data_IF_069915854506
#
_entry.id   IF_069915854506
#
_cell.length_a   1.000
_cell.length_b   1.000
_cell.length_c   1.000
_cell.angle_alpha   90.00
_cell.angle_beta   90.00
_cell.angle_gamma   90.00
#
_symmetry.space_group_name_H-M   'P 1'
#
loop_
_entity.id
_entity.type
_entity.pdbx_description
1 polymer ?
#
# COMPACT_ATOMS: atom_id res chain seq x y z
N UNK A 1 -46.12 -17.67 -6.97
CA UNK A 1 -46.79 -15.90 -6.38
C UNK A 1 -44.76 -15.87 -6.39
N UNK A 2 -44.50 -15.46 -8.05
CA UNK A 2 -43.18 -15.21 -8.36
C UNK A 2 -42.80 -13.67 -7.97
N UNK A 3 -42.05 -13.01 -7.53
CA UNK A 3 -41.45 -11.78 -7.60
C UNK A 3 -39.68 -11.80 -7.97
N UNK A 4 -40.12 -10.91 -9.05
CA UNK A 4 -38.80 -10.99 -10.22
C UNK A 4 -38.75 -9.83 -9.72
N UNK A 5 -37.67 -9.60 -9.21
CA UNK A 5 -36.75 -7.72 -8.68
C UNK A 5 -35.62 -6.95 -9.68
N UNK A 6 -35.71 -6.47 -10.91
CA UNK A 6 -34.92 -6.04 -11.91
C UNK A 6 -33.50 -5.35 -11.18
N UNK A 7 -32.37 -5.62 -11.85
CA UNK A 7 -31.43 -5.61 -11.36
C UNK A 7 -31.04 -4.34 -12.54
N UNK A 8 -30.48 -3.36 -11.87
CA UNK A 8 -30.38 -2.06 -12.55
C UNK A 8 -28.95 -1.63 -12.47
N UNK A 9 -28.22 -1.74 -13.27
CA UNK A 9 -26.95 -1.97 -14.21
C UNK A 9 -26.43 -0.40 -14.70
N UNK A 10 -25.50 0.19 -13.97
CA UNK A 10 -25.45 1.64 -14.51
C UNK A 10 -23.78 1.61 -14.36
N UNK A 11 -23.92 1.83 -15.61
CA UNK A 11 -22.21 1.97 -16.35
C UNK A 11 -21.73 3.54 -16.01
N UNK A 12 -20.86 3.83 -15.62
CA UNK A 12 -20.08 5.42 -15.72
C UNK A 12 -18.83 4.89 -16.77
N UNK A 13 -19.02 5.19 -18.16
CA UNK A 13 -17.82 5.81 -18.60
C UNK A 13 -17.20 6.80 -18.46
N UNK A 14 -16.20 7.26 -17.89
CA UNK A 14 -15.38 8.85 -17.68
C UNK A 14 -14.55 8.48 -18.38
N UNK A 15 -14.17 9.14 -19.25
CA UNK A 15 -13.41 9.34 -20.54
C UNK A 15 -12.61 10.66 -19.80
N UNK A 16 -11.18 11.36 -19.66
CA UNK A 16 -10.63 12.15 -19.87
C UNK A 16 -9.04 11.76 -20.38
N UNK A 17 -9.33 11.87 -21.75
CA UNK A 17 -7.76 12.76 -22.23
C UNK A 17 -7.33 13.62 -21.62
N UNK A 18 -6.07 13.70 -21.62
CA UNK A 18 -5.53 14.73 -21.30
C UNK A 18 -3.98 15.20 -22.24
N UNK A 19 -4.36 15.69 -23.69
CA UNK A 19 -3.28 15.68 -25.27
C UNK A 19 -3.25 17.31 -24.20
N UNK A 20 -1.53 17.54 -24.37
CA UNK A 20 -1.19 19.12 -25.24
C UNK A 20 -1.00 19.92 -24.41
N UNK A 21 0.51 20.25 -24.52
CA UNK A 21 0.82 22.06 -24.71
C UNK A 21 2.02 21.50 -24.74
N UNK A 22 3.32 21.32 -26.01
CA UNK A 22 3.40 23.06 -26.70
C UNK A 22 3.95 23.72 -26.04
N UNK A 23 5.16 24.13 -25.85
CA UNK A 23 5.56 25.52 -26.54
C UNK A 23 7.27 25.23 -26.63
N UNK A 24 7.52 25.16 -28.49
CA UNK A 24 9.27 25.84 -28.61
C UNK A 24 9.16 27.16 -28.14
N UNK A 25 10.31 27.65 -28.28
CA UNK A 25 11.15 29.17 -28.31
C UNK A 25 12.42 28.98 -28.50
N UNK A 26 12.44 29.77 -29.78
CA UNK A 26 14.03 29.68 -30.26
C UNK A 26 15.08 30.55 -29.77
N UNK A 27 16.15 30.32 -29.53
CA UNK A 27 17.36 30.94 -30.37
C UNK A 27 18.71 31.27 -29.94
N UNK A 28 19.49 30.60 -30.84
CA UNK A 28 20.35 31.38 -31.76
C UNK A 28 21.44 32.20 -30.66
N UNK A 29 22.52 31.66 -30.87
CA UNK A 29 23.86 32.44 -30.79
C UNK A 29 25.16 31.33 -31.95
N UNK A 30 25.43 32.47 -32.27
CA UNK A 30 26.20 32.39 -33.87
C UNK A 30 27.55 32.93 -33.02
N UNK A 31 28.92 31.99 -33.19
CA UNK A 31 30.39 32.71 -32.91
C UNK A 31 31.03 31.52 -33.61
N UNK A 32 31.78 31.91 -34.89
CA UNK A 32 32.80 31.26 -35.53
C UNK A 32 34.18 31.52 -34.66
N UNK A 33 34.88 30.52 -34.60
CA UNK A 33 36.49 30.49 -34.59
C UNK A 33 36.97 29.66 -35.47
N UNK A 34 37.97 29.46 -36.62
CA UNK A 34 38.37 28.42 -36.94
C UNK A 34 39.79 27.64 -36.30
N UNK A 35 40.67 26.41 -36.84
CA UNK A 35 41.35 25.77 -37.16
C UNK A 35 41.94 24.77 -36.32
N UNK A 36 42.07 23.69 -36.90
CA UNK A 36 43.26 22.56 -37.33
C UNK A 36 43.33 21.98 -35.49
N UNK A 37 43.25 20.12 -35.77
CA UNK A 37 44.05 19.42 -35.34
C UNK A 37 43.66 17.78 -35.27
N UNK A 38 44.43 17.08 -35.93
CA UNK A 38 44.22 16.00 -36.00
C UNK A 38 44.26 14.82 -34.80
N UNK A 39 43.04 14.64 -34.69
CA UNK A 39 42.40 13.78 -33.43
C UNK A 39 41.65 12.32 -33.77
N UNK A 40 42.45 11.52 -33.33
CA UNK A 40 41.81 9.71 -33.48
C UNK A 40 40.56 9.90 -32.72
N UNK A 41 39.55 9.89 -33.33
CA UNK A 41 38.12 9.01 -32.97
C UNK A 41 38.11 8.44 -31.61
N UNK A 42 37.78 8.59 -30.46
CA UNK A 42 37.37 8.04 -29.89
C UNK A 42 35.96 7.40 -30.06
N UNK A 43 35.46 6.64 -29.82
CA UNK A 43 33.99 5.57 -29.93
C UNK A 43 33.33 6.27 -29.01
N UNK A 44 32.70 7.55 -28.67
CA UNK A 44 32.33 7.62 -27.43
C UNK A 44 30.76 7.24 -28.11
N UNK A 45 30.67 5.68 -27.64
CA UNK A 45 29.60 5.57 -27.45
C UNK A 45 28.29 6.38 -26.89
N UNK A 46 27.74 6.96 -26.76
CA UNK A 46 26.51 7.84 -26.16
C UNK A 46 25.99 6.67 -25.21
N UNK A 47 26.26 6.23 -24.43
CA UNK A 47 25.75 5.24 -23.16
C UNK A 47 24.39 6.31 -23.03
N UNK A 48 23.42 6.32 -23.66
CA UNK A 48 22.23 6.54 -23.12
C UNK A 48 22.46 6.51 -21.66
N UNK A 49 22.35 6.98 -20.57
CA UNK A 49 22.16 6.69 -19.20
C UNK A 49 20.38 7.04 -18.69
N UNK A 50 19.96 5.76 -19.66
CA UNK A 50 18.79 5.15 -18.83
C UNK A 50 18.76 5.59 -17.84
N UNK A 51 17.33 7.12 -17.28
CA UNK A 51 17.30 7.65 -16.31
C UNK A 51 16.28 6.96 -15.59
N UNK A 52 16.80 5.84 -14.97
CA UNK A 52 15.85 5.02 -13.69
C UNK A 52 15.36 5.65 -13.13
N UNK A 53 14.11 5.98 -13.11
CA UNK A 53 13.76 7.29 -11.95
C UNK A 53 13.31 6.24 -11.08
N UNK A 54 14.31 6.63 -10.15
CA UNK A 54 14.19 5.34 -8.60
C UNK A 54 13.20 6.10 -8.33
N UNK A 55 12.02 5.34 -9.01
CA UNK A 55 10.91 5.30 -7.62
C UNK A 55 11.00 4.96 -6.35
N UNK A 56 10.65 5.99 -5.09
CA UNK A 56 11.18 5.98 -3.73
C UNK A 56 10.12 4.80 -3.72
N UNK A 57 11.17 3.34 -2.38
CA UNK A 57 10.43 2.00 -2.62
C UNK A 57 9.23 2.50 -1.57
N UNK A 58 8.24 1.71 -2.09
CA UNK A 58 6.87 2.05 -0.87
C UNK A 58 6.48 1.13 -0.05
N UNK A 59 6.31 1.74 1.13
CA UNK A 59 6.09 0.84 1.93
C UNK A 59 4.49 0.51 2.65
N UNK A 60 4.15 -0.50 2.34
CA UNK A 60 2.61 -0.05 3.12
C UNK A 60 2.14 -1.65 4.27
N UNK A 61 1.27 -0.90 5.02
CA UNK A 61 0.96 -2.30 5.94
C UNK A 61 -1.09 -1.73 5.70
N UNK A 62 -1.10 -3.45 5.64
CA UNK A 62 -2.93 -3.21 5.48
C UNK A 62 -2.97 -4.59 6.35
N UNK A 63 -4.41 -4.30 7.13
CA UNK A 63 -4.93 -4.93 8.25
C UNK A 63 -6.03 -4.83 7.72
N UNK A 64 -7.20 -6.39 6.93
CA UNK A 64 -8.61 -6.26 6.98
C UNK A 64 -8.82 -7.47 7.93
N UNK A 65 -10.18 -7.15 8.78
CA UNK A 65 -10.83 -8.31 9.76
C UNK A 65 -12.39 -8.12 9.41
N UNK A 66 -12.83 -8.70 10.02
CA UNK A 66 -14.65 -8.63 10.17
C UNK A 66 -14.78 -8.54 11.58
N UNK A 67 -15.39 -7.87 12.25
CA UNK A 67 -16.00 -7.49 13.74
C UNK A 67 -17.69 -7.62 13.63
N UNK A 68 -18.61 -9.17 13.88
CA UNK A 68 -19.24 -8.86 13.93
C UNK A 68 -19.93 -9.13 12.26
N UNK A 69 -20.37 -7.95 11.73
CA UNK A 69 -20.85 -8.42 10.03
C UNK A 69 -19.97 -7.07 9.27
N UNK A 70 -19.71 -5.94 10.08
CA UNK A 70 -18.90 -4.91 9.95
C UNK A 70 -17.27 -5.35 9.27
N UNK A 71 -16.81 -4.88 7.74
CA UNK A 71 -15.68 -5.14 7.05
C UNK A 71 -14.76 -3.97 7.51
N UNK A 72 -13.93 -4.31 8.53
CA UNK A 72 -12.63 -3.09 8.50
C UNK A 72 -11.58 -3.49 8.21
N UNK A 73 -11.23 -2.29 7.55
CA UNK A 73 -9.76 -2.46 6.58
C UNK A 73 -9.05 -1.10 7.73
N UNK A 74 -7.36 -0.88 7.41
CA UNK A 74 -6.72 -0.34 7.92
C UNK A 74 -5.69 -0.06 7.17
N UNK A 75 -5.12 0.39 6.50
CA UNK A 75 -3.80 0.87 5.63
C UNK A 75 -3.04 2.30 6.08
N UNK A 76 -1.70 2.22 6.60
CA UNK A 76 -0.52 2.87 6.88
C UNK A 76 0.68 2.72 5.33
N UNK A 77 0.58 3.52 4.86
CA UNK A 77 1.42 3.57 3.40
C UNK A 77 1.97 4.99 4.04
N UNK A 78 4.01 4.75 3.63
CA UNK A 78 4.78 5.49 3.77
C UNK A 78 5.57 5.32 2.18
N UNK A 79 5.12 7.01 1.84
CA UNK A 79 5.76 6.93 1.08
C UNK A 79 6.65 8.61 1.03
N UNK A 80 7.42 8.97 -0.03
CA UNK A 80 8.58 9.64 0.35
C UNK A 80 8.80 10.63 1.88
N UNK A 81 8.48 9.75 2.89
CA UNK A 81 9.15 10.03 4.26
C UNK A 81 8.09 10.51 4.85
N UNK A 82 6.88 10.49 4.03
CA UNK A 82 4.93 10.88 5.05
C UNK A 82 4.77 9.34 4.92
N UNK A 83 4.00 9.28 6.02
CA UNK A 83 3.07 8.18 6.31
C UNK A 83 1.45 8.66 6.78
N UNK A 84 1.04 7.77 5.88
CA UNK A 84 -0.69 8.19 5.87
C UNK A 84 -1.22 7.00 6.53
N UNK A 85 -1.88 7.40 7.63
CA UNK A 85 -2.78 6.21 8.03
C UNK A 85 -4.23 6.45 7.65
N UNK A 86 -4.64 5.28 7.11
CA UNK A 86 -6.63 5.42 6.72
C UNK A 86 -7.38 3.75 7.33
N UNK A 87 -8.08 4.38 7.78
CA UNK A 87 -9.31 3.42 7.79
C UNK A 87 -10.43 3.40 7.02
N UNK A 88 -10.91 2.19 7.31
CA UNK A 88 -11.84 1.99 6.11
C UNK A 88 -13.24 0.75 6.89
N UNK A 89 -14.64 1.21 6.79
CA UNK A 89 -15.55 0.64 7.40
C UNK A 89 -16.27 -0.07 6.00
N UNK A 90 -16.90 -0.96 5.84
CA UNK A 90 -17.22 -1.36 4.60
C UNK A 90 -17.18 -0.73 3.59
N UNK A 91 -15.88 -1.28 2.90
CA UNK A 91 -15.29 -0.31 1.83
C UNK A 91 -15.30 1.43 2.28
N UNK A 92 -16.20 1.84 2.73
CA UNK A 92 -15.87 3.40 2.81
C UNK A 92 -14.73 3.86 3.99
N UNK A 93 -14.48 5.13 3.22
CA UNK A 93 -13.00 5.79 4.18
C UNK A 93 -13.67 6.12 5.33
N UNK A 94 -13.54 5.57 6.38
CA UNK A 94 -14.22 6.49 7.78
C UNK A 94 -13.22 7.80 8.48
N UNK A 95 -11.45 7.47 7.82
CA UNK A 95 -10.67 8.40 8.71
C UNK A 95 -9.34 7.90 8.08
N UNK A 96 -8.52 9.67 7.72
CA UNK A 96 -7.46 9.43 7.05
C UNK A 96 -6.35 10.44 8.09
N UNK A 97 -5.61 10.31 8.43
CA UNK A 97 -4.46 11.06 9.48
C UNK A 97 -2.90 10.73 8.50
N UNK A 98 -2.28 11.91 8.89
CA UNK A 98 -0.58 11.71 8.89
C UNK A 98 -0.61 11.13 10.11
N UNK A 99 0.46 10.69 10.08
CA UNK A 99 0.88 9.98 11.76
C UNK A 99 2.98 10.28 11.70
N UNK A 100 3.31 10.12 12.54
CA UNK A 100 4.78 10.56 12.61
C UNK A 100 5.64 9.26 12.30
N UNK A 101 6.45 9.20 11.17
CA UNK A 101 7.85 8.23 10.49
C UNK A 101 8.26 6.85 11.56
N UNK A 102 8.52 7.72 13.19
CA UNK A 102 9.03 7.05 14.45
C UNK A 102 7.40 5.49 14.77
N UNK A 103 6.38 6.23 14.76
CA UNK A 103 5.35 5.55 15.58
C UNK A 103 5.18 4.27 13.48
N UNK A 104 4.86 4.39 12.80
CA UNK A 104 4.91 3.92 11.85
C UNK A 104 6.19 2.78 11.92
N UNK A 105 7.38 3.37 12.25
CA UNK A 105 8.14 1.74 12.14
C UNK A 105 8.71 1.39 13.16
N UNK A 106 7.96 1.84 14.83
CA UNK A 106 7.87 0.79 15.28
C UNK A 106 6.14 -0.07 15.50
N UNK A 107 5.33 0.41 15.16
CA UNK A 107 4.42 -0.73 14.57
C UNK A 107 4.70 -1.35 13.36
N UNK A 108 5.11 -1.32 12.47
CA UNK A 108 5.88 -2.18 11.62
C UNK A 108 6.52 -2.96 12.04
N UNK A 109 7.89 -2.73 13.18
CA UNK A 109 8.59 -3.99 13.78
C UNK A 109 7.42 -4.73 14.31
N UNK A 110 6.16 -4.25 14.99
CA UNK A 110 5.59 -5.30 15.98
C UNK A 110 4.92 -6.39 14.78
N UNK A 111 4.61 -5.39 13.91
CA UNK A 111 3.63 -6.26 12.60
C UNK A 111 4.35 -7.26 11.95
N UNK A 112 5.84 -7.28 11.53
CA UNK A 112 6.56 -8.01 10.94
C UNK A 112 7.26 -8.96 11.97
N UNK A 113 7.32 -8.75 12.90
CA UNK A 113 7.68 -10.21 14.27
C UNK A 113 6.27 -11.03 14.66
N UNK A 114 5.02 -10.15 14.34
CA UNK A 114 3.61 -10.77 14.15
C UNK A 114 3.52 -11.83 12.70
N UNK A 115 3.83 -11.41 11.82
CA UNK A 115 4.15 -12.10 10.92
C UNK A 115 4.94 -13.16 10.80
N UNK A 116 6.19 -12.78 11.33
CA UNK A 116 7.09 -14.13 11.48
C UNK A 116 6.87 -14.95 12.10
N UNK A 117 5.94 -14.81 13.13
CA UNK A 117 5.46 -16.03 14.07
C UNK A 117 4.80 -16.78 13.44
N UNK A 118 5.18 -18.00 12.83
CA UNK A 118 4.51 -19.51 12.32
C UNK A 118 3.34 -19.17 13.26
N UNK A 119 1.95 -19.18 12.73
CA UNK A 119 0.47 -19.63 13.48
C UNK A 119 1.16 -21.39 12.73
N UNK A 120 1.47 -21.88 13.96
CA UNK A 120 0.92 -23.40 14.10
C UNK A 120 -0.49 -24.05 13.87
N UNK A 121 -0.98 -23.36 12.73
CA UNK A 121 -2.26 -23.37 11.99
C UNK A 121 -2.32 -25.23 11.61
N UNK A 122 -2.68 -26.00 12.95
CA UNK A 122 -2.53 -27.43 12.67
C UNK A 122 -3.96 -27.41 11.54
N UNK A 123 -3.07 -28.17 10.65
CA UNK A 123 -3.80 -29.01 9.12
C UNK A 123 -5.35 -29.41 10.19
N UNK A 124 -5.76 -29.05 10.39
CA UNK A 124 -7.40 -29.53 10.55
C UNK A 124 -7.75 -30.15 9.29
N UNK A 125 -7.85 -31.68 9.48
CA UNK A 125 -9.02 -32.12 8.09
C UNK A 125 -9.84 -30.98 7.77
N UNK A 126 -10.42 -31.35 6.47
CA UNK A 126 -11.28 -30.20 5.99
C UNK A 126 -12.51 -30.77 6.06
N UNK A 127 -12.77 -31.88 7.03
CA UNK A 127 -14.31 -32.11 8.08
C UNK A 127 -14.36 -31.65 8.97
N UNK A 128 -13.48 -31.22 9.73
CA UNK A 128 -13.79 -30.74 11.06
C UNK A 128 -12.95 -29.28 11.26
N UNK A 129 -12.51 -28.48 10.55
CA UNK A 129 -11.58 -27.41 10.49
C UNK A 129 -13.52 -26.57 10.95
N UNK A 130 -13.41 -25.42 11.83
CA UNK A 130 -14.37 -24.66 12.41
C UNK A 130 -14.39 -23.81 11.56
N UNK A 131 -16.09 -23.33 10.99
CA UNK A 131 -16.74 -22.58 10.49
C UNK A 131 -15.99 -21.10 10.98
N UNK A 132 -14.70 -20.10 10.38
CA UNK A 132 -14.28 -19.01 10.68
C UNK A 132 -15.52 -18.19 10.25
N UNK A 133 -16.23 -17.71 11.63
CA UNK A 133 -16.89 -16.52 11.37
C UNK A 133 -16.18 -15.30 11.19
N UNK A 134 -15.09 -14.95 12.15
CA UNK A 134 -14.19 -13.68 11.97
C UNK A 134 -13.01 -14.14 11.10
N UNK A 135 -12.50 -13.40 10.18
CA UNK A 135 -11.65 -13.96 9.43
C UNK A 135 -10.57 -12.59 9.55
N UNK A 136 -9.49 -12.72 9.69
CA UNK A 136 -8.23 -11.64 9.67
C UNK A 136 -7.85 -12.16 7.98
N UNK A 137 -6.69 -10.82 7.45
CA UNK A 137 -5.37 -11.00 6.86
C UNK A 137 -4.70 -9.46 7.24
N UNK A 138 -3.65 -10.15 6.88
CA UNK A 138 -2.45 -8.67 7.07
C UNK A 138 -1.45 -9.20 5.51
N UNK A 139 -1.47 -7.89 5.24
CA UNK A 139 -0.16 -7.62 4.53
C UNK A 139 0.67 -6.69 4.52
N UNK A 140 2.09 -6.52 4.16
CA UNK A 140 2.90 -6.09 4.29
C UNK A 140 3.80 -6.18 3.05
N UNK A 141 3.84 -4.64 3.23
CA UNK A 141 4.87 -5.08 1.53
C UNK A 141 5.90 -3.38 1.75
N UNK A 142 6.98 -4.51 1.14
CA UNK A 142 8.01 -3.02 1.57
C UNK A 142 9.23 -3.00 0.35
N UNK A 143 8.87 -2.14 -0.44
CA UNK A 143 9.62 -2.01 -2.43
C UNK A 143 8.45 -3.35 -2.63
N UNK A 144 9.10 -4.69 -3.06
CA UNK A 144 8.38 -5.64 -3.97
C UNK A 144 8.10 -6.90 -3.25
N UNK A 145 9.14 -6.94 -1.74
CA UNK A 145 8.78 -8.19 -0.95
C UNK A 145 7.45 -7.50 -0.19
N UNK A 146 6.51 -8.95 -0.21
CA UNK A 146 5.02 -8.81 0.49
C UNK A 146 5.20 -10.30 1.21
N UNK A 147 4.90 -10.05 2.33
CA UNK A 147 4.47 -10.61 3.60
C UNK A 147 2.92 -10.75 3.92
N UNK A 148 2.31 -12.00 3.73
CA UNK A 148 1.40 -12.05 4.52
C UNK A 148 1.30 -13.23 5.33
N UNK A 149 -0.16 -12.66 6.24
CA UNK A 149 -0.80 -13.70 7.62
C UNK A 149 -2.55 -14.00 7.53
N UNK A 150 -2.67 -14.71 7.33
CA UNK A 150 -4.58 -14.70 7.30
C UNK A 150 -4.73 -16.01 8.70
N UNK A 151 -5.88 -15.64 9.14
CA UNK A 151 -6.45 -16.92 10.22
C UNK A 151 -7.55 -16.27 10.24
N UNK A 152 -8.20 -16.96 11.63
CA UNK A 152 -8.97 -16.68 12.04
C UNK A 152 -8.80 -16.13 13.87
N UNK A 153 -9.75 -14.84 13.58
CA UNK A 153 -9.85 -14.58 14.94
C UNK A 153 -10.64 -15.31 16.05
N UNK A 154 -10.16 -15.26 17.53
CA UNK A 154 -11.08 -15.60 18.55
C UNK A 154 -11.92 -15.10 18.98
N UNK A 155 -13.11 -15.49 19.56
CA UNK A 155 -13.60 -13.99 19.96
C UNK A 155 -13.57 -13.11 21.62
N UNK A 156 -12.45 -14.03 22.00
CA UNK A 156 -12.19 -13.28 22.78
C UNK A 156 -10.56 -12.52 22.57
N UNK A 157 -10.13 -11.33 21.35
CA UNK A 157 -8.29 -11.53 20.86
C UNK A 157 -8.02 -10.21 21.96
N UNK A 158 -8.95 -9.26 22.64
CA UNK A 158 -8.76 -8.38 23.56
C UNK A 158 -6.95 -8.71 24.09
N UNK A 159 -6.97 -9.63 24.45
CA UNK A 159 -5.72 -10.47 25.01
C UNK A 159 -5.15 -11.15 23.93
N UNK A 160 -4.50 -11.08 22.56
CA UNK A 160 -3.72 -11.94 22.05
C UNK A 160 -3.01 -10.66 21.21
N UNK A 161 -2.01 -11.42 20.66
CA UNK A 161 -1.17 -10.35 20.07
C UNK A 161 -1.72 -9.80 19.00
N UNK A 162 -2.53 -10.17 17.84
CA UNK A 162 -3.44 -9.69 16.96
C UNK A 162 -3.92 -8.62 17.65
N UNK A 163 -5.18 -9.06 18.59
CA UNK A 163 -5.93 -7.44 19.52
C UNK A 163 -5.39 -6.34 19.89
N UNK A 164 -3.74 -6.62 20.58
CA UNK A 164 -2.96 -5.73 21.07
C UNK A 164 -2.50 -4.77 19.49
N UNK A 165 -2.15 -5.30 18.46
CA UNK A 165 -1.87 -4.77 17.21
C UNK A 165 -3.27 -3.90 16.59
N UNK A 166 -4.37 -4.20 16.75
CA UNK A 166 -5.62 -3.83 16.06
C UNK A 166 -5.98 -2.33 16.63
N UNK A 167 -5.26 -2.89 18.20
CA UNK A 167 -5.26 -1.71 19.28
C UNK A 167 -4.60 -0.23 18.59
N UNK A 168 -3.29 -0.78 18.82
CA UNK A 168 -2.02 0.09 18.40
C UNK A 168 -2.49 0.48 17.07
N UNK A 169 -2.95 0.19 16.04
CA UNK A 169 -3.47 0.69 14.68
C UNK A 169 -4.64 1.65 14.70
N UNK A 170 -5.45 1.73 15.45
CA UNK A 170 -6.94 2.55 15.98
C UNK A 170 -6.61 3.61 16.86
N UNK A 171 -5.38 3.62 17.77
CA UNK A 171 -4.63 4.74 18.80
C UNK A 171 -3.64 5.48 17.31
N UNK A 172 -3.34 4.92 16.24
CA UNK A 172 -2.32 5.67 15.46
C UNK A 172 -3.22 6.06 14.47
N UNK A 173 -4.62 5.84 14.11
CA UNK A 173 -5.48 6.87 13.75
C UNK A 173 -6.27 7.76 14.35
N UNK A 174 -6.62 7.34 15.67
CA UNK A 174 -7.39 7.91 16.43
C UNK A 174 -6.47 9.28 16.74
N UNK A 175 -5.56 9.03 16.90
CA UNK A 175 -4.89 10.24 17.16
C UNK A 175 -4.60 10.44 18.85
N UNK A 176 -5.30 9.83 19.72
CA UNK A 176 -5.21 9.74 21.31
C UNK A 176 -4.30 9.28 21.88
N UNK A 177 -3.12 10.11 21.73
CA UNK A 177 -2.03 9.42 22.89
C UNK A 177 -2.67 10.30 24.25
N UNK A 178 -2.45 9.05 25.17
CA UNK A 178 -2.37 10.10 26.23
C UNK A 178 -1.11 10.30 26.75
#
# INVERSE_FOLDING_TARGET
MMNKTHITRTRSLFLERFTGFFLLSLCTFCGASALTACSSAPHRSVELAETKSAVAPISEIEISYNRGHDAHRFVLSEKEGQVLATSFLDHELVKSKKISPDKYHEFKSHMAEFVALECKTARLPAASAPLCRSHYSISMRSGDEVKQKSGCRVSDDQGSKLGQLLLEADFLIAGKAN
#
